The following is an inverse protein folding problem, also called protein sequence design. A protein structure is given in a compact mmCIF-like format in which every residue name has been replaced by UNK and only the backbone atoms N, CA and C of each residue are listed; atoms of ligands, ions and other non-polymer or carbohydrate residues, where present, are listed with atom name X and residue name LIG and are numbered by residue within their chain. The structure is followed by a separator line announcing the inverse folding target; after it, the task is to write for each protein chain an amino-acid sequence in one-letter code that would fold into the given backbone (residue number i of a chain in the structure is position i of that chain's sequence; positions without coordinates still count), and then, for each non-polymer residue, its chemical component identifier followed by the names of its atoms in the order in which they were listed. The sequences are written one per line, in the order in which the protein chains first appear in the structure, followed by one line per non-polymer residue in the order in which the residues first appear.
data_IF_933032547728
#
_entry.id   IF_933032547728
#
_cell.length_a   1.000
_cell.length_b   1.000
_cell.length_c   1.000
_cell.angle_alpha   90.00
_cell.angle_beta   90.00
_cell.angle_gamma   90.00
#
_symmetry.space_group_name_H-M   'P 1'
#
loop_
_entity.id
_entity.type
_entity.pdbx_description
1 polymer ?
#
# COMPACT_ATOMS: atom_id res chain seq x y z
N UNK A 1 28.21 -26.50 -35.11
CA UNK A 1 29.44 -26.33 -34.20
C UNK A 1 28.77 -26.16 -32.92
N UNK A 2 28.31 -26.53 -31.75
CA UNK A 2 27.53 -25.56 -30.31
C UNK A 2 28.83 -25.46 -29.84
N UNK A 3 28.18 -23.72 -29.39
CA UNK A 3 29.77 -23.71 -28.26
C UNK A 3 29.21 -23.89 -27.09
N UNK A 4 30.18 -24.11 -25.68
CA UNK A 4 29.69 -25.09 -24.47
C UNK A 4 29.09 -23.29 -24.02
N UNK A 5 28.43 -24.19 -22.90
CA UNK A 5 28.04 -23.59 -21.55
C UNK A 5 28.85 -22.62 -20.81
N UNK A 6 28.71 -21.30 -20.18
CA UNK A 6 29.50 -20.73 -19.18
C UNK A 6 28.34 -20.63 -18.51
N UNK A 7 28.53 -21.39 -17.45
CA UNK A 7 27.76 -21.26 -16.24
C UNK A 7 28.38 -20.39 -15.51
N UNK A 8 27.56 -18.91 -15.29
CA UNK A 8 27.86 -17.64 -14.93
C UNK A 8 28.19 -18.21 -13.54
N UNK A 9 29.16 -18.64 -12.93
CA UNK A 9 28.95 -18.68 -11.23
C UNK A 9 28.24 -17.04 -10.38
N UNK A 10 27.32 -17.42 -10.18
CA UNK A 10 26.74 -16.42 -8.99
C UNK A 10 27.64 -16.31 -8.15
N UNK A 11 28.47 -15.20 -7.94
CA UNK A 11 29.15 -14.62 -6.49
C UNK A 11 28.29 -14.95 -5.58
N UNK A 12 28.91 -15.37 -4.20
CA UNK A 12 28.14 -15.06 -3.16
C UNK A 12 27.99 -13.72 -2.72
N UNK A 13 28.66 -12.78 -3.13
CA UNK A 13 28.72 -11.42 -3.01
C UNK A 13 27.55 -11.03 -3.72
N UNK A 14 26.56 -11.29 -4.59
CA UNK A 14 25.18 -11.08 -5.08
C UNK A 14 24.17 -11.39 -4.19
N UNK A 15 24.25 -12.70 -3.55
CA UNK A 15 23.06 -12.91 -2.31
C UNK A 15 23.14 -13.04 -1.42
N UNK A 16 24.51 -11.85 -0.60
CA UNK A 16 24.86 -11.37 0.90
C UNK A 16 23.97 -9.88 0.28
N UNK A 17 24.08 -8.98 -0.96
CA UNK A 17 23.74 -7.89 -1.37
C UNK A 17 22.02 -7.66 -1.30
N UNK A 18 21.01 -8.75 -2.01
CA UNK A 18 19.68 -9.53 -1.68
C UNK A 18 19.48 -9.07 -0.17
N UNK A 19 20.18 -9.88 0.51
CA UNK A 19 19.61 -10.42 1.85
C UNK A 19 19.86 -9.15 2.33
N UNK A 20 20.83 -8.40 2.74
CA UNK A 20 20.91 -7.13 3.20
C UNK A 20 19.65 -6.50 2.99
N UNK A 21 19.27 -5.77 1.96
CA UNK A 21 18.41 -4.79 1.38
C UNK A 21 17.13 -5.63 1.58
N UNK A 22 16.90 -6.86 2.20
CA UNK A 22 15.38 -7.36 2.26
C UNK A 22 15.41 -7.52 3.34
N UNK A 23 16.51 -7.59 4.75
CA UNK A 23 16.21 -7.62 6.14
C UNK A 23 16.12 -5.94 6.33
N UNK A 24 17.02 -4.79 6.02
CA UNK A 24 16.67 -3.61 6.32
C UNK A 24 14.91 -3.08 5.97
N UNK A 25 14.62 -3.70 5.10
CA UNK A 25 12.98 -3.32 4.85
C UNK A 25 12.44 -4.13 5.84
N UNK A 26 12.55 -5.27 6.68
CA UNK A 26 11.72 -6.11 7.05
C UNK A 26 11.82 -5.53 8.49
N UNK A 27 12.91 -4.95 9.31
CA UNK A 27 12.77 -4.20 10.22
C UNK A 27 12.31 -2.88 10.35
N UNK A 28 12.22 -2.53 9.44
CA UNK A 28 11.80 -0.84 9.19
C UNK A 28 9.76 -0.80 8.98
N UNK A 29 9.71 -2.08 8.66
CA UNK A 29 8.57 -2.69 8.95
C UNK A 29 7.85 -2.81 10.47
N UNK A 30 8.41 -3.63 10.63
CA UNK A 30 8.43 -3.72 12.59
C UNK A 30 8.07 -2.80 13.35
N UNK A 31 9.40 -2.04 12.93
CA UNK A 31 9.53 -0.46 13.40
C UNK A 31 8.56 0.38 13.55
N UNK A 32 7.60 0.56 12.32
CA UNK A 32 6.78 1.29 11.91
C UNK A 32 5.61 0.77 12.23
N UNK A 33 5.47 -0.34 12.91
CA UNK A 33 3.97 -1.26 13.10
C UNK A 33 3.95 -1.26 14.75
N UNK A 34 5.04 -1.08 15.91
CA UNK A 34 5.41 -1.01 16.56
C UNK A 34 5.22 1.12 17.40
N UNK A 35 5.65 1.59 16.41
CA UNK A 35 5.74 2.85 16.58
C UNK A 35 4.13 3.16 16.56
N UNK A 36 3.42 2.78 15.54
CA UNK A 36 2.16 3.03 15.54
C UNK A 36 1.47 2.86 16.55
N UNK A 37 1.45 1.34 17.03
CA UNK A 37 0.77 0.68 17.90
C UNK A 37 1.02 1.74 19.26
N UNK A 38 2.23 2.44 19.49
CA UNK A 38 2.65 2.73 20.75
C UNK A 38 2.71 4.03 21.20
N UNK A 39 2.10 4.44 19.56
CA UNK A 39 2.27 6.16 19.55
C UNK A 39 3.26 6.55 20.00
N UNK A 40 4.59 6.15 19.68
CA UNK A 40 5.78 6.93 19.89
C UNK A 40 6.77 7.03 18.16
N UNK A 41 7.64 7.99 18.68
CA UNK A 41 8.21 8.31 17.11
C UNK A 41 8.98 7.22 16.60
N UNK A 42 8.88 7.11 15.31
CA UNK A 42 9.62 6.10 14.36
C UNK A 42 11.19 6.24 14.73
N UNK A 43 11.61 6.87 14.73
CA UNK A 43 13.19 6.92 15.73
C UNK A 43 13.33 6.20 16.88
N UNK A 44 12.69 6.40 17.82
CA UNK A 44 12.41 5.87 18.94
C UNK A 44 12.51 4.06 18.77
N UNK A 45 11.45 3.98 18.26
CA UNK A 45 11.07 2.68 17.53
C UNK A 45 12.16 1.98 16.83
N UNK A 46 12.98 2.15 16.15
CA UNK A 46 14.15 2.00 15.50
C UNK A 46 15.21 1.41 16.27
N UNK A 47 15.50 2.40 17.55
CA UNK A 47 16.57 2.50 18.09
C UNK A 47 16.16 1.41 19.34
N UNK A 48 14.82 0.93 19.68
CA UNK A 48 14.52 0.18 20.61
C UNK A 48 14.55 -1.11 19.89
N UNK A 49 14.13 -1.50 18.40
CA UNK A 49 14.63 -2.91 17.35
C UNK A 49 15.76 -2.65 17.22
N UNK A 50 16.47 -1.85 17.71
CA UNK A 50 18.54 -2.16 17.10
C UNK A 50 18.61 -2.52 18.70
N UNK A 51 18.07 -2.14 19.77
CA UNK A 51 18.63 -2.18 21.19
C UNK A 51 18.10 -3.89 21.28
N UNK A 52 17.14 -4.39 21.07
CA UNK A 52 16.75 -5.81 20.87
C UNK A 52 17.70 -6.85 20.09
N UNK A 53 18.35 -6.22 19.11
CA UNK A 53 19.39 -7.02 18.33
C UNK A 53 20.89 -6.70 18.70
N UNK A 54 20.88 -5.66 20.26
CA UNK A 54 22.27 -5.97 20.47
C UNK A 54 23.12 -4.29 20.12
N UNK A 55 22.55 -3.56 19.64
CA UNK A 55 22.89 -2.18 18.91
C UNK A 55 22.95 -0.96 19.56
N UNK A 56 23.48 -0.11 20.49
CA UNK A 56 22.79 0.73 20.74
C UNK A 56 22.18 2.25 20.37
N UNK A 57 22.09 2.18 18.64
CA UNK A 57 21.56 2.55 18.07
C UNK A 57 21.36 1.91 16.60
N UNK A 58 19.91 2.69 16.14
CA UNK A 58 19.77 2.36 14.68
C UNK A 58 20.65 2.32 13.72
N UNK A 59 20.93 3.45 13.91
CA UNK A 59 22.49 4.22 13.06
C UNK A 59 23.71 2.48 13.10
N UNK A 60 24.10 2.65 14.27
CA UNK A 60 25.37 1.30 14.54
C UNK A 60 24.21 0.61 13.68
N UNK A 61 23.66 -0.30 13.96
CA UNK A 61 23.18 -1.30 13.69
C UNK A 61 23.07 -1.03 11.80
N UNK A 62 22.26 -0.55 10.80
CA UNK A 62 23.01 -0.38 9.63
C UNK A 62 24.49 0.22 9.49
N UNK A 63 25.13 0.83 10.23
CA UNK A 63 26.62 0.91 9.91
C UNK A 63 27.68 -0.61 9.65
N UNK A 64 26.71 -1.25 10.49
CA UNK A 64 27.24 -3.05 10.72
C UNK A 64 26.76 -3.83 9.70
N UNK A 65 25.62 -3.65 9.85
CA UNK A 65 24.94 -4.43 8.55
C UNK A 65 25.24 -3.90 7.51
N UNK A 66 26.40 -3.17 7.16
CA UNK A 66 26.91 -2.87 5.84
C UNK A 66 28.39 -3.62 5.41
N UNK A 67 28.59 -4.16 7.08
CA UNK A 67 29.35 -5.08 6.71
C UNK A 67 29.71 -6.48 6.97
N UNK A 68 28.20 -6.93 5.98
CA UNK A 68 27.96 -8.50 6.19
C UNK A 68 27.21 -8.41 7.28
N UNK A 69 26.77 -7.75 8.18
CA UNK A 69 26.10 -8.62 9.80
C UNK A 69 24.23 -8.97 8.96
N UNK A 70 23.67 -10.13 9.48
CA UNK A 70 22.30 -10.10 9.07
C UNK A 70 22.04 -10.98 10.45
N UNK A 71 20.55 -10.55 11.14
CA UNK A 71 20.13 -11.09 12.26
C UNK A 71 19.54 -12.62 12.03
N UNK A 72 20.62 -13.49 13.08
CA UNK A 72 19.68 -14.83 13.49
C UNK A 72 18.15 -14.59 12.81
N UNK A 73 17.66 -16.10 12.69
CA UNK A 73 16.56 -16.48 12.92
C UNK A 73 15.64 -16.08 13.93
N UNK A 74 16.44 -16.28 15.20
CA UNK A 74 16.22 -16.00 16.65
C UNK A 74 16.06 -14.90 17.09
N UNK A 75 17.15 -14.09 16.55
CA UNK A 75 16.54 -12.47 16.65
C UNK A 75 15.88 -11.90 16.15
N UNK A 76 15.40 -12.25 14.60
CA UNK A 76 14.71 -11.81 14.52
C UNK A 76 12.98 -11.92 14.97
N UNK A 77 12.75 -13.37 15.28
CA UNK A 77 11.64 -14.21 16.07
C UNK A 77 11.42 -13.02 17.44
N UNK A 78 12.68 -12.78 18.29
CA UNK A 78 12.69 -11.71 19.26
C UNK A 78 12.20 -10.35 18.49
N UNK A 79 12.61 -9.67 17.71
CA UNK A 79 12.04 -8.59 17.62
C UNK A 79 10.50 -8.68 17.26
N UNK A 80 9.81 -9.65 16.57
CA UNK A 80 8.86 -9.91 16.02
C UNK A 80 7.52 -10.07 17.34
N UNK A 81 7.99 -11.22 18.40
CA UNK A 81 7.32 -10.88 19.42
C UNK A 81 7.23 -9.60 20.78
N UNK A 82 8.47 -8.95 20.24
CA UNK A 82 8.47 -7.31 20.93
C UNK A 82 7.08 -6.93 20.22
N UNK A 83 7.47 -6.97 18.69
CA UNK A 83 5.93 -6.16 17.90
C UNK A 83 4.84 -6.40 18.37
N UNK A 84 4.71 -7.88 18.39
CA UNK A 84 3.24 -8.46 18.23
C UNK A 84 2.69 -8.30 19.69
N UNK A 85 3.27 -8.48 20.90
CA UNK A 85 2.99 -8.22 22.42
C UNK A 85 2.93 -7.21 22.64
N UNK A 86 3.45 -5.54 21.63
CA UNK A 86 3.19 -4.38 21.90
C UNK A 86 1.47 -3.80 21.22
N UNK A 87 1.10 -4.65 20.67
CA UNK A 87 -0.35 -4.67 19.43
C UNK A 87 -1.00 -4.98 20.71
N UNK A 88 -2.05 -3.25 20.60
CA UNK A 88 -3.13 -3.89 21.39
C UNK A 88 -4.59 -4.71 20.96
N UNK A 89 -4.89 -5.83 21.94
CA UNK A 89 -5.48 -6.50 21.78
C UNK A 89 -6.63 -6.60 19.87
N UNK A 90 -7.49 -5.11 20.10
CA UNK A 90 -8.15 -4.80 18.83
C UNK A 90 -7.09 -5.18 17.63
N UNK A 91 -5.82 -5.40 17.25
CA UNK A 91 -5.47 -5.58 16.63
C UNK A 91 -4.61 -6.74 15.76
N UNK A 92 -5.08 -7.55 16.96
CA UNK A 92 -4.48 -8.93 17.00
C UNK A 92 -5.74 -10.07 16.37
N UNK A 93 -5.43 -10.00 14.84
CA UNK A 93 -6.16 -10.93 14.05
C UNK A 93 -6.62 -11.72 14.75
N UNK A 94 -8.15 -12.22 14.16
CA UNK A 94 -9.51 -12.77 14.67
C UNK A 94 -10.15 -12.60 16.36
N UNK A 95 -9.63 -11.43 16.94
CA UNK A 95 -10.70 -10.68 17.73
C UNK A 95 -11.95 -10.65 17.31
N UNK A 96 -13.21 -10.67 18.00
CA UNK A 96 -14.55 -10.60 17.62
C UNK A 96 -14.64 -9.06 17.32
N UNK A 97 -14.39 -8.38 18.02
CA UNK A 97 -14.32 -6.61 18.25
C UNK A 97 -13.92 -6.27 16.94
N UNK A 98 -12.42 -6.92 16.68
CA UNK A 98 -12.05 -6.44 15.63
C UNK A 98 -12.61 -6.86 14.06
N UNK A 99 -12.92 -7.69 13.97
CA UNK A 99 -13.64 -8.44 13.58
C UNK A 99 -15.23 -7.30 12.76
N UNK A 100 -15.61 -7.61 14.25
CA UNK A 100 -17.11 -6.45 14.28
C UNK A 100 -16.80 -5.44 13.99
N UNK A 101 -15.69 -4.59 14.08
CA UNK A 101 -15.28 -3.15 13.29
C UNK A 101 -15.05 -3.25 11.78
N UNK A 102 -14.23 -4.31 11.78
CA UNK A 102 -14.15 -4.69 10.03
C UNK A 102 -15.14 -5.43 9.11
N UNK A 103 -16.46 -5.64 9.87
CA UNK A 103 -17.59 -6.12 9.43
C UNK A 103 -18.44 -4.76 9.43
N UNK A 104 -18.57 -4.13 10.35
CA UNK A 104 -19.44 -3.01 10.65
C UNK A 104 -19.62 -1.93 9.37
N UNK A 105 -18.21 -1.66 8.74
CA UNK A 105 -18.18 -1.25 7.38
C UNK A 105 -19.21 -1.63 6.31
N UNK A 106 -19.50 -3.13 6.53
CA UNK A 106 -20.62 -3.73 5.36
C UNK A 106 -22.06 -3.38 5.65
N UNK A 107 -22.07 -3.07 7.26
CA UNK A 107 -24.15 -2.58 7.02
C UNK A 107 -23.84 -1.57 6.75
N UNK A 108 -23.02 -0.48 6.54
CA UNK A 108 -23.57 0.85 5.81
C UNK A 108 -22.81 0.65 4.48
N UNK A 109 -22.97 -0.05 3.53
CA UNK A 109 -22.37 -0.44 2.48
C UNK A 109 -23.42 -0.01 1.63
N UNK A 110 -23.69 1.17 0.71
CA UNK A 110 -24.78 1.36 -0.69
C UNK A 110 -24.91 0.03 -1.38
N UNK A 111 -26.05 -0.11 -1.75
CA UNK A 111 -26.52 -0.73 -1.98
C UNK A 111 -26.95 -0.37 -4.08
N UNK A 112 -26.86 -1.67 -4.68
CA UNK A 112 -27.37 -1.19 -5.91
C UNK A 112 -27.05 -2.67 -6.93
N UNK A 113 -27.89 -1.95 -8.76
CA UNK A 113 -27.61 -3.17 -9.29
C UNK A 113 -27.07 -2.76 -10.27
N UNK A 114 -26.25 -3.37 -11.39
CA UNK A 114 -26.09 -3.73 -12.73
C UNK A 114 -26.72 -4.89 -13.58
N UNK A 115 -27.68 -4.51 -14.35
CA UNK A 115 -28.46 -5.11 -14.90
C UNK A 115 -29.31 -5.90 -13.60
N UNK A 116 -29.10 -6.98 -13.51
CA UNK A 116 -29.53 -8.42 -12.19
C UNK A 116 -28.91 -8.74 -11.50
N UNK A 117 -27.51 -8.07 -11.46
CA UNK A 117 -26.40 -8.28 -10.49
C UNK A 117 -26.55 -7.40 -9.45
N UNK A 118 -26.65 -7.89 -8.14
CA UNK A 118 -26.44 -7.12 -6.89
C UNK A 118 -24.75 -6.82 -6.79
N UNK A 119 -25.06 -5.15 -6.22
CA UNK A 119 -23.60 -5.12 -5.70
C UNK A 119 -23.57 -4.34 -4.49
N UNK A 120 -23.14 -4.27 -3.78
CA UNK A 120 -22.24 -3.28 -2.16
C UNK A 120 -21.08 -1.92 -2.76
N UNK A 121 -21.21 -1.33 -2.48
CA UNK A 121 -20.03 -0.28 -2.36
C UNK A 121 -19.66 0.33 -1.04
N UNK A 122 -18.57 0.06 -0.78
CA UNK A 122 -17.94 0.87 0.29
C UNK A 122 -16.75 1.46 0.34
N UNK A 123 -16.50 2.17 1.35
CA UNK A 123 -15.10 2.96 1.53
C UNK A 123 -14.60 2.33 2.59
N UNK A 124 -13.21 1.98 2.43
CA UNK A 124 -12.52 1.56 3.27
C UNK A 124 -10.82 2.26 3.30
N UNK A 125 -10.52 2.76 4.44
CA UNK A 125 -9.11 3.73 4.31
C UNK A 125 -8.89 4.77 2.70
N UNK A 126 -10.69 5.16 2.35
CA UNK A 126 -10.58 5.95 1.38
C UNK A 126 -10.83 5.53 0.18
N UNK A 127 -9.88 4.21 -0.25
CA UNK A 127 -10.05 3.12 -1.23
C UNK A 127 -11.93 2.77 -1.12
N UNK A 128 -12.53 3.21 -2.39
CA UNK A 128 -13.81 2.76 -2.55
C UNK A 128 -13.62 1.15 -3.38
N UNK A 129 -14.47 0.50 -2.84
CA UNK A 129 -14.58 -0.95 -2.96
C UNK A 129 -15.61 -1.57 -3.68
N UNK A 130 -16.06 -1.84 -4.50
CA UNK A 130 -17.35 -2.84 -5.31
C UNK A 130 -17.02 -4.11 -5.02
N UNK A 131 -18.62 -5.02 -5.01
CA UNK A 131 -18.18 -6.14 -4.37
C UNK A 131 -19.47 -6.68 -4.62
N UNK A 132 -19.47 -7.78 -6.12
CA UNK A 132 -20.87 -8.22 -6.21
C UNK A 132 -20.56 -9.93 -5.85
N UNK A 133 -21.07 -10.87 -6.70
CA UNK A 133 -21.01 -12.38 -6.27
C UNK A 133 -19.79 -12.82 -7.47
N UNK A 134 -18.56 -13.58 -6.24
CA UNK A 134 -17.65 -14.02 -7.16
C UNK A 134 -17.02 -12.96 -7.46
N UNK A 135 -16.75 -11.44 -7.60
CA UNK A 135 -16.15 -10.52 -8.02
C UNK A 135 -16.04 -9.45 -7.13
N UNK A 136 -14.79 -8.45 -7.54
CA UNK A 136 -14.83 -7.39 -6.73
C UNK A 136 -13.56 -6.08 -7.35
N UNK A 137 -14.09 -4.98 -7.34
CA UNK A 137 -13.39 -3.65 -7.83
C UNK A 137 -12.99 -3.11 -6.82
N UNK A 138 -11.75 -2.33 -7.06
CA UNK A 138 -11.15 -1.70 -5.88
C UNK A 138 -10.70 -0.59 -6.83
N UNK A 139 -10.80 0.87 -6.19
CA UNK A 139 -10.54 1.93 -6.67
C UNK A 139 -9.77 2.49 -5.53
N UNK A 140 -7.99 2.54 -5.75
CA UNK A 140 -7.52 3.38 -4.22
C UNK A 140 -7.87 5.20 -4.72
N UNK A 141 -8.03 5.36 -2.97
CA UNK A 141 -7.14 6.39 -2.61
C UNK A 141 -6.71 7.58 -4.03
N UNK A 142 -5.55 6.89 -4.20
CA UNK A 142 -4.71 7.63 -5.11
C UNK A 142 -5.12 7.74 -6.87
N UNK A 143 -5.35 9.11 -7.16
CA UNK A 143 -5.77 8.91 -8.40
C UNK A 143 -4.72 8.84 -9.16
N UNK A 144 -3.63 8.77 -9.66
CA UNK A 144 -3.07 8.11 -10.18
C UNK A 144 -2.58 6.41 -10.29
N UNK A 145 -3.82 6.05 -9.20
CA UNK A 145 -3.58 4.59 -9.14
C UNK A 145 -4.59 3.79 -10.16
N UNK A 146 -4.05 2.53 -10.80
CA UNK A 146 -5.05 1.83 -11.67
C UNK A 146 -6.10 1.14 -10.61
N UNK A 147 -7.70 0.87 -10.92
CA UNK A 147 -8.39 0.28 -10.50
C UNK A 147 -8.08 -1.30 -10.44
N UNK A 148 -7.94 -1.92 -9.57
CA UNK A 148 -7.91 -3.40 -9.27
C UNK A 148 -9.35 -4.29 -9.33
N UNK A 149 -8.96 -5.06 -10.38
CA UNK A 149 -10.17 -6.35 -10.57
C UNK A 149 -9.92 -7.42 -9.59
N UNK A 150 -10.25 -8.23 -8.85
CA UNK A 150 -10.29 -9.40 -8.35
C UNK A 150 -11.65 -10.50 -8.58
N UNK A 151 -11.17 -11.76 -9.19
CA UNK A 151 -12.54 -12.92 -9.09
C UNK A 151 -12.59 -13.98 -8.60
N UNK A 152 -13.59 -14.60 -7.80
CA UNK A 152 -12.91 -15.75 -6.94
C UNK A 152 -13.24 -16.86 -8.02
N UNK A 153 -11.86 -17.81 -8.10
CA UNK A 153 -11.84 -18.66 -9.18
C UNK A 153 -12.55 -20.06 -9.18
N UNK A 154 -13.66 -20.27 -8.03
CA UNK A 154 -14.64 -21.26 -8.35
C UNK A 154 -15.73 -20.62 -9.09
N UNK A 155 -15.88 -19.66 -9.88
CA UNK A 155 -17.45 -19.64 -10.58
C UNK A 155 -17.04 -19.68 -12.18
N UNK A 156 -17.33 -20.74 -12.85
CA UNK A 156 -17.28 -21.62 -14.06
C UNK A 156 -17.56 -20.36 -15.24
N UNK A 157 -16.23 -19.41 -15.72
CA UNK A 157 -16.53 -18.77 -16.39
C UNK A 157 -18.00 -17.59 -16.69
N UNK A 158 -18.59 -17.73 -15.82
CA UNK A 158 -19.91 -16.93 -15.66
C UNK A 158 -20.12 -15.80 -14.40
N UNK A 159 -18.38 -15.16 -14.58
CA UNK A 159 -18.49 -14.15 -13.62
C UNK A 159 -18.83 -12.92 -14.53
N UNK A 160 -19.80 -11.64 -13.88
CA UNK A 160 -20.08 -10.47 -14.84
C UNK A 160 -18.95 -9.99 -15.30
N UNK A 161 -18.37 -9.57 -14.44
CA UNK A 161 -17.06 -8.68 -14.60
C UNK A 161 -15.81 -9.03 -15.76
N UNK A 162 -15.73 -10.10 -16.85
CA UNK A 162 -16.01 -10.21 -17.89
C UNK A 162 -16.38 -10.22 -19.37
N UNK A 163 -17.98 -10.05 -19.10
CA UNK A 163 -18.40 -8.85 -19.83
C UNK A 163 -18.14 -7.73 -20.07
N UNK A 164 -17.64 -6.72 -21.04
CA UNK A 164 -17.10 -5.31 -21.12
C UNK A 164 -17.66 -4.28 -20.85
N UNK A 165 -19.29 -4.41 -21.33
CA UNK A 165 -20.24 -3.67 -21.28
C UNK A 165 -20.71 -3.68 -19.12
N UNK A 166 -20.84 -4.66 -18.57
CA UNK A 166 -20.70 -4.78 -17.15
C UNK A 166 -19.60 -4.59 -16.62
N UNK A 167 -18.68 -4.79 -16.82
CA UNK A 167 -17.40 -4.17 -16.16
C UNK A 167 -16.64 -2.41 -16.57
N UNK A 168 -17.14 -2.28 -17.49
CA UNK A 168 -17.25 -0.71 -17.51
C UNK A 168 -17.92 0.15 -16.99
N UNK A 169 -19.50 -0.50 -16.83
CA UNK A 169 -20.20 0.11 -16.20
C UNK A 169 -20.05 0.36 -14.62
N UNK A 170 -19.72 -0.66 -14.42
CA UNK A 170 -18.73 -0.91 -12.56
C UNK A 170 -18.20 -0.29 -12.52
N UNK A 171 -16.63 0.04 -13.29
CA UNK A 171 -15.71 0.96 -13.34
C UNK A 171 -16.17 2.40 -13.48
N UNK A 172 -17.21 3.10 -14.05
CA UNK A 172 -17.78 3.89 -13.85
C UNK A 172 -18.67 4.57 -12.42
N UNK A 173 -19.26 3.54 -11.92
CA UNK A 173 -19.81 4.10 -10.56
C UNK A 173 -18.73 3.83 -9.60
N UNK A 174 -18.24 2.72 -9.67
CA UNK A 174 -16.98 2.56 -8.37
C UNK A 174 -15.99 4.75 -8.56
N UNK A 175 -15.35 3.87 -9.78
CA UNK A 175 -15.07 5.87 -10.17
C UNK A 175 -15.63 7.38 -9.77
N UNK A 176 -16.70 7.26 -10.11
CA UNK A 176 -17.65 8.29 -9.60
C UNK A 176 -17.77 8.38 -7.91
N UNK A 177 -17.88 7.60 -7.06
CA UNK A 177 -17.95 7.31 -5.68
C UNK A 177 -16.65 7.72 -5.44
N UNK A 178 -15.47 7.26 -6.09
CA UNK A 178 -13.92 7.47 -5.76
C UNK A 178 -13.73 8.78 -5.44
N UNK A 179 -14.42 9.48 -6.95
CA UNK A 179 -14.04 11.18 -7.10
C UNK A 179 -15.09 11.77 -6.04
N UNK A 180 -16.22 11.62 -5.49
CA UNK A 180 -17.09 12.12 -4.12
C UNK A 180 -15.92 12.11 -3.17
N UNK A 181 -15.48 10.12 -2.45
CA UNK A 181 -14.50 10.66 -1.58
C UNK A 181 -13.16 11.20 -1.74
N UNK A 182 -12.68 11.76 -2.54
CA UNK A 182 -11.34 12.32 -2.97
C UNK A 182 -12.53 13.97 -2.58
N UNK A 183 -13.09 14.13 -3.37
CA UNK A 183 -13.65 15.53 -3.17
C UNK A 183 -14.12 15.76 -1.57
N UNK A 184 -14.69 14.99 -0.90
CA UNK A 184 -14.58 15.02 0.69
C UNK A 184 -13.33 15.35 1.57
N UNK A 185 -11.92 14.34 1.08
CA UNK A 185 -11.14 14.85 1.61
C UNK A 185 -10.30 16.22 1.55
N UNK A 186 -10.60 16.80 0.15
CA UNK A 186 -10.51 17.57 -0.21
C UNK A 186 -10.75 19.14 0.24
N UNK A 187 -11.79 19.01 1.06
CA UNK A 187 -12.90 19.57 1.90
C UNK A 187 -12.21 20.48 3.28
N UNK A 188 -11.29 19.52 3.83
CA UNK A 188 -10.82 19.75 4.70
C UNK A 188 -9.05 20.17 4.55
N UNK A 189 -8.68 20.70 3.38
CA UNK A 189 -7.49 21.14 3.25
C UNK A 189 -7.83 22.51 2.94
N UNK A 190 -6.66 23.40 2.73
CA UNK A 190 -6.37 24.84 2.14
C UNK A 190 -6.67 25.02 0.91
N UNK A 191 -7.27 25.97 0.07
CA UNK A 191 -7.86 25.60 -1.01
C UNK A 191 -6.55 25.91 -2.12
N UNK A 192 -5.42 26.23 -1.63
CA UNK A 192 -4.29 26.30 -2.10
C UNK A 192 -3.37 24.87 -2.19
N UNK A 193 -3.97 23.75 -1.63
CA UNK A 193 -3.76 22.17 -1.75
C UNK A 193 -3.89 21.55 -2.93
N UNK A 194 -5.21 22.01 -3.38
CA UNK A 194 -5.90 21.31 -4.47
C UNK A 194 -5.82 22.37 -5.45
N UNK A 195 -5.76 23.78 -5.75
CA UNK A 195 -5.57 24.72 -6.66
C UNK A 195 -4.28 25.27 -6.61
N UNK A 196 -3.52 24.90 -7.71
CA UNK A 196 -2.13 25.85 -7.55
C UNK A 196 -2.64 27.10 -8.13
N UNK A 197 -1.70 28.57 -7.96
CA UNK A 197 -1.78 29.50 -9.01
C UNK A 197 -0.87 29.75 -10.13
N UNK A 198 -0.83 30.69 -11.02
CA UNK A 198 -0.93 30.81 -12.18
C UNK A 198 1.30 30.15 -12.19
N UNK A 199 1.76 30.29 -11.02
CA UNK A 199 3.27 30.02 -10.91
C UNK A 199 3.20 28.62 -10.70
N UNK A 200 2.02 28.39 -10.22
CA UNK A 200 2.02 26.64 -10.05
C UNK A 200 2.15 26.19 -8.64
N UNK A 201 2.71 27.60 -7.69
CA UNK A 201 2.88 27.13 -6.44
C UNK A 201 1.53 26.57 -5.65
N UNK A 202 1.68 25.61 -4.76
CA UNK A 202 0.55 24.69 -4.09
C UNK A 202 0.83 24.61 -2.55
N UNK A 203 0.33 24.40 -1.48
CA UNK A 203 0.38 24.72 -0.18
C UNK A 203 0.15 22.98 0.23
N UNK A 204 1.32 22.49 1.17
CA UNK A 204 1.02 21.63 1.86
C UNK A 204 -0.22 21.43 2.54
N UNK A 205 -1.18 20.31 2.47
CA UNK A 205 -2.44 20.57 3.23
C UNK A 205 -2.58 20.41 4.84
N UNK A 206 -0.97 19.62 5.28
CA UNK A 206 -0.50 19.62 6.98
C UNK A 206 0.33 20.58 7.66
N UNK A 207 0.74 21.15 6.94
CA UNK A 207 2.20 22.36 7.58
C UNK A 207 2.17 23.61 6.83
N UNK A 208 1.46 23.95 5.56
CA UNK A 208 0.84 25.37 5.20
C UNK A 208 2.52 25.30 4.70
N UNK A 209 2.98 24.64 4.48
CA UNK A 209 4.42 25.18 3.13
C UNK A 209 3.48 25.13 1.99
N UNK A 210 4.55 26.28 1.11
CA UNK A 210 4.24 26.72 -0.30
C UNK A 210 5.23 26.36 -1.18
N UNK A 211 5.01 25.86 -1.95
CA UNK A 211 6.17 25.47 -3.43
C UNK A 211 5.58 24.75 -4.30
N UNK A 212 5.85 25.76 -4.90
CA UNK A 212 5.88 25.04 -7.15
C UNK A 212 6.65 23.68 -7.12
N UNK A 213 7.02 23.47 -6.45
CA UNK A 213 8.31 21.99 -6.35
C UNK A 213 8.47 21.15 -5.71
N UNK A 214 7.62 19.93 -5.58
CA UNK A 214 7.91 19.11 -4.24
C UNK A 214 8.79 17.77 -4.92
N UNK A 215 8.81 17.06 -3.73
CA UNK A 215 10.30 15.88 -3.95
C UNK A 215 9.28 14.54 -3.35
N UNK A 216 9.48 13.42 -3.71
CA UNK A 216 8.62 11.81 -3.58
C UNK A 216 10.32 11.65 -2.08
N UNK A 217 9.60 11.10 -1.25
CA UNK A 217 10.30 10.70 -0.42
C UNK A 217 10.47 9.20 -0.47
N UNK A 218 9.88 8.34 -1.18
CA UNK A 218 10.54 7.32 -2.21
C UNK A 218 11.29 7.21 -3.19
N UNK A 219 10.94 8.61 -4.20
CA UNK A 219 11.67 7.86 -5.54
C UNK A 219 12.75 8.96 -5.81
N UNK A 220 12.66 10.37 -4.60
CA UNK A 220 13.33 11.45 -4.80
C UNK A 220 12.78 12.19 -6.35
N UNK A 221 12.00 12.14 -6.84
CA UNK A 221 11.88 12.12 -7.97
C UNK A 221 11.02 13.48 -8.21
N UNK A 222 11.25 15.03 -8.92
CA UNK A 222 10.55 16.14 -8.54
C UNK A 222 9.20 15.82 -9.14
N UNK A 223 8.38 16.61 -8.50
CA UNK A 223 7.04 16.68 -8.45
C UNK A 223 6.22 18.40 -8.98
N UNK A 224 5.67 18.88 -9.82
CA UNK A 224 5.63 20.13 -9.66
C UNK A 224 4.35 20.16 -8.97
N UNK A 225 3.93 21.69 -8.85
CA UNK A 225 2.70 21.79 -7.59
C UNK A 225 1.63 21.72 -8.65
N UNK A 226 1.27 21.40 -9.51
CA UNK A 226 -0.05 21.37 -10.96
C UNK A 226 0.08 19.61 -10.27
N UNK A 227 1.01 18.88 -10.63
CA UNK A 227 1.05 17.45 -10.71
C UNK A 227 0.92 17.04 -9.00
N UNK A 228 1.09 17.40 -8.59
CA UNK A 228 0.87 17.32 -6.53
C UNK A 228 -0.39 17.41 -6.09
N UNK A 229 -1.10 18.35 -7.07
CA UNK A 229 -2.29 18.85 -6.22
C UNK A 229 -3.39 18.11 -7.02
N UNK A 230 -3.27 17.71 -8.56
CA UNK A 230 -3.86 16.87 -8.99
C UNK A 230 -4.46 15.58 -8.84
N UNK A 231 -3.12 15.38 -7.97
CA UNK A 231 -2.81 13.50 -7.70
C UNK A 231 -2.77 13.30 -6.14
N UNK A 232 -3.70 14.20 -5.62
CA UNK A 232 -3.75 14.65 -3.90
C UNK A 232 -2.91 14.20 -3.31
N UNK A 233 -1.65 14.43 -3.74
CA UNK A 233 -0.56 14.69 -2.80
C UNK A 233 -0.05 13.16 -2.90
N UNK A 234 -0.18 12.56 -3.40
CA UNK A 234 0.38 11.54 -3.82
C UNK A 234 1.81 11.58 -5.04
N UNK A 235 2.91 10.69 -4.95
CA UNK A 235 3.68 11.22 -6.25
C UNK A 235 3.36 9.96 -6.88
N UNK A 236 3.20 10.64 -8.78
CA UNK A 236 2.89 10.40 -9.83
C UNK A 236 3.71 9.05 -10.41
N UNK A 237 5.29 9.00 -9.86
CA UNK A 237 5.95 7.69 -9.86
C UNK A 237 5.98 6.78 -9.34
N UNK A 238 5.08 6.67 -7.68
CA UNK A 238 4.98 5.49 -7.03
C UNK A 238 3.59 4.83 -7.29
N UNK A 239 3.17 5.79 -8.63
CA UNK A 239 1.52 4.18 -8.93
C UNK A 239 1.50 3.11 -8.90
N UNK A 240 3.15 2.51 -9.41
CA UNK A 240 3.46 1.48 -10.26
C UNK A 240 3.26 0.40 -9.51
N UNK A 241 3.15 0.26 -8.27
CA UNK A 241 3.48 -0.68 -7.30
C UNK A 241 2.24 -1.09 -6.06
N UNK A 242 1.41 -1.40 -5.99
CA UNK A 242 0.12 -2.10 -5.13
C UNK A 242 1.17 -2.46 -3.57
N UNK A 243 0.93 -1.73 -2.49
CA UNK A 243 1.47 -1.88 -1.75
C UNK A 243 0.64 -3.19 -0.93
N UNK A 244 2.16 -4.16 -0.78
CA UNK A 244 1.00 -5.51 -0.77
C UNK A 244 1.12 -5.60 1.10
N UNK A 245 -0.26 -5.25 1.13
CA UNK A 245 -0.52 -5.62 2.75
C UNK A 245 -1.88 -6.34 2.44
N UNK A 246 -1.98 -7.13 1.46
CA UNK A 246 -2.71 -8.31 1.30
C UNK A 246 -2.64 -9.69 2.14
N UNK A 247 -2.86 -10.03 3.39
CA UNK A 247 -2.26 -12.05 3.76
C UNK A 247 -2.83 -12.33 2.71
N UNK A 248 -2.44 -13.54 1.96
CA UNK A 248 -2.79 -14.48 1.15
C UNK A 248 -4.03 -15.48 1.61
N UNK A 249 -4.80 -15.43 1.62
CA UNK A 249 -5.07 -17.17 1.42
C UNK A 249 -4.80 -17.31 0.27
N UNK A 250 -3.97 -18.94 0.37
CA UNK A 250 -3.26 -19.44 -0.85
C UNK A 250 -4.81 -19.86 -1.75
N UNK A 251 -4.26 -19.29 -3.27
CA UNK A 251 -5.51 -19.15 -4.31
C UNK A 251 -5.49 -18.16 -5.29
N UNK A 252 -5.11 -17.58 -4.96
CA UNK A 252 -5.02 -15.97 -5.76
C UNK A 252 -3.85 -16.24 -7.21
N UNK A 253 -4.47 -16.39 -8.39
CA UNK A 253 -4.01 -16.06 -9.46
C UNK A 253 -3.48 -14.66 -9.91
N UNK A 254 -3.10 -13.62 -10.04
CA UNK A 254 -2.92 -12.65 -10.57
C UNK A 254 -2.69 -12.84 -11.85
N UNK A 255 -3.40 -13.15 -12.87
CA UNK A 255 -3.09 -12.36 -14.35
C UNK A 255 -3.08 -10.79 -14.43
N UNK A 256 -1.77 -10.58 -15.28
CA UNK A 256 -1.89 -9.63 -16.40
C UNK A 256 -2.53 -8.81 -16.51
N UNK A 257 -1.82 -7.35 -16.33
CA UNK A 257 -1.85 -6.00 -16.91
C UNK A 257 -2.28 -6.16 -18.29
N UNK A 258 -3.65 -5.74 -18.77
CA UNK A 258 -3.27 -5.59 -20.46
C UNK A 258 -2.81 -4.49 -20.50
N UNK A 259 -1.52 -4.49 -21.37
CA UNK A 259 -0.92 -3.50 -22.12
C UNK A 259 -1.69 -3.88 -23.50
N UNK A 260 -2.36 -2.51 -24.17
CA UNK A 260 -3.10 -2.39 -25.32
C UNK A 260 -1.66 -2.64 -26.06
N UNK A 261 -2.58 -2.92 -27.56
CA UNK A 261 -1.56 -2.56 -28.90
C UNK A 261 -1.32 -1.78 -28.93
#
# INVERSE_FOLDING_TARGET
MWSPFVLSKQTESQLADFTQLFFGQALRRLAKRYARANRVSLHQALDLLAGELGFVSWTKLVSTSKKDWIPSPEQMASVEAIVEGALPADFQAGHPAAMAHRLAYLDNAEHGMIGDHPYRLQVALHDVIMVGDGWSITVPENPGARPIVQTVTENDGKCPVFELEFLQKALSLVRDRAARVRGEISTDWPRRSTKPDLDGVVRRPLWGRESDAWFCLHCSGKITGIQIAQNLWHCPGVAHRPSTSSTRPSGVKTRGSLCRQ
#
